data_IF_211330030394
#
_entry.id   IF_211330030394
#
_cell.length_a   1.000
_cell.length_b   1.000
_cell.length_c   1.000
_cell.angle_alpha   90.00
_cell.angle_beta   90.00
_cell.angle_gamma   90.00
#
_symmetry.space_group_name_H-M   'P 1'
#
loop_
_entity.id
_entity.type
_entity.pdbx_description
1 polymer ?
#
# COMPACT_ATOMS: atom_id res chain seq x y z
N UNK A 1 -17.19 10.33 -8.05
CA UNK A 1 -17.80 11.34 -6.34
C UNK A 1 -18.17 12.65 -7.33
N UNK A 2 -17.77 12.95 -8.38
CA UNK A 2 -17.81 14.45 -9.31
C UNK A 2 -19.12 14.33 -9.96
N UNK A 3 -19.27 12.84 -10.52
CA UNK A 3 -20.26 12.28 -11.62
C UNK A 3 -21.40 12.17 -10.99
N UNK A 4 -21.55 12.13 -9.37
CA UNK A 4 -22.67 12.14 -8.99
C UNK A 4 -23.44 13.81 -8.43
N UNK A 5 -22.48 14.79 -8.91
CA UNK A 5 -22.54 16.29 -8.09
C UNK A 5 -22.36 16.49 -6.73
N UNK A 6 -21.81 15.08 -5.92
CA UNK A 6 -21.21 15.50 -4.51
C UNK A 6 -20.02 16.19 -4.26
N UNK A 7 -20.16 16.96 -3.66
CA UNK A 7 -18.68 17.86 -3.57
C UNK A 7 -18.31 17.38 -2.05
N UNK A 8 -16.74 16.53 -1.93
CA UNK A 8 -16.08 15.85 -1.14
C UNK A 8 -14.93 16.84 -1.02
N UNK A 9 -14.43 16.56 0.03
CA UNK A 9 -12.75 17.24 0.61
C UNK A 9 -12.27 17.08 -0.37
N UNK A 10 -11.64 15.43 -0.99
CA UNK A 10 -10.66 15.01 -1.87
C UNK A 10 -11.51 15.60 -3.37
N UNK A 11 -12.15 15.83 -3.42
CA UNK A 11 -12.88 16.54 -5.07
C UNK A 11 -13.18 18.06 -4.91
N UNK A 12 -12.67 19.02 -3.12
CA UNK A 12 -12.29 20.30 -3.25
C UNK A 12 -10.60 20.48 -3.34
N UNK A 13 -9.73 19.07 -2.95
CA UNK A 13 -8.56 19.27 -3.61
C UNK A 13 -8.26 19.11 -4.59
N UNK A 14 -8.65 18.40 -5.20
CA UNK A 14 -8.35 18.41 -7.29
C UNK A 14 -9.02 19.02 -7.54
N UNK A 15 -9.99 19.71 -7.30
CA UNK A 15 -10.25 20.91 -8.43
C UNK A 15 -9.28 22.39 -7.69
N UNK A 16 -8.99 22.52 -6.57
CA UNK A 16 -7.96 23.35 -6.09
C UNK A 16 -6.91 23.01 -7.13
N UNK A 17 -6.23 22.23 -7.02
CA UNK A 17 -4.84 21.40 -7.54
C UNK A 17 -5.16 21.86 -9.30
N UNK A 18 -6.16 21.23 -9.80
CA UNK A 18 -6.12 21.07 -11.34
C UNK A 18 -6.68 22.04 -11.96
N UNK A 19 -7.94 22.16 -11.30
CA UNK A 19 -9.35 23.02 -12.27
C UNK A 19 -8.78 24.39 -12.04
N UNK A 20 -8.11 25.24 -10.77
CA UNK A 20 -7.65 26.33 -10.45
C UNK A 20 -6.54 26.77 -10.29
N UNK A 21 -5.31 26.02 -10.16
CA UNK A 21 -4.11 25.84 -10.53
C UNK A 21 -3.33 26.31 -8.86
N UNK A 22 -3.95 26.17 -7.81
CA UNK A 22 -3.96 26.99 -6.72
C UNK A 22 -3.41 25.90 -5.68
N UNK A 23 -1.77 25.42 -6.06
CA UNK A 23 -1.34 24.42 -4.97
C UNK A 23 -1.52 25.21 -3.33
N UNK A 24 -1.76 25.84 -3.10
CA UNK A 24 -1.99 26.54 -1.66
C UNK A 24 -2.97 26.14 -0.83
N UNK A 25 -4.49 26.72 -1.37
CA UNK A 25 -5.61 25.97 -1.14
C UNK A 25 -5.67 24.52 -1.27
N UNK A 26 -5.29 23.84 -2.34
CA UNK A 26 -5.48 22.76 -2.48
C UNK A 26 -4.56 21.55 -1.12
N UNK A 27 -3.10 22.60 -0.49
CA UNK A 27 -2.59 21.98 0.47
C UNK A 27 -3.06 22.32 1.63
N UNK A 28 -3.75 23.54 2.41
CA UNK A 28 -5.09 23.04 3.24
C UNK A 28 -5.99 22.92 3.43
N UNK A 29 -7.00 22.27 2.08
CA UNK A 29 -8.08 21.91 1.89
C UNK A 29 -7.73 19.98 2.73
N UNK A 30 -5.85 19.79 2.17
CA UNK A 30 -5.75 18.61 1.86
C UNK A 30 -4.95 18.40 4.01
N UNK A 31 -4.79 19.54 4.13
CA UNK A 31 -4.22 19.24 5.98
C UNK A 31 -5.26 19.43 6.94
N UNK A 32 -6.76 19.95 6.13
CA UNK A 32 -7.77 19.72 7.24
C UNK A 32 -8.27 17.88 7.24
N UNK A 33 -8.27 17.44 5.42
CA UNK A 33 -8.70 16.14 5.63
C UNK A 33 -7.74 15.43 6.03
N UNK A 34 -6.34 15.38 6.39
CA UNK A 34 -5.31 14.80 6.85
C UNK A 34 -5.54 14.37 8.61
N UNK A 35 -6.20 15.92 8.70
CA UNK A 35 -6.52 16.09 10.82
C UNK A 35 -7.69 15.00 11.19
N UNK A 36 -8.53 15.20 10.20
CA UNK A 36 -9.40 14.14 10.31
C UNK A 36 -9.19 13.05 9.75
N UNK A 37 -8.20 12.23 9.03
CA UNK A 37 -7.98 10.79 9.22
C UNK A 37 -7.08 11.01 10.33
N UNK A 38 -6.58 11.83 11.13
CA UNK A 38 -5.68 10.91 12.01
C UNK A 38 -6.36 11.27 13.09
N UNK A 39 -7.59 11.92 13.23
CA UNK A 39 -8.43 11.48 14.15
C UNK A 39 -9.03 9.71 14.40
N UNK A 40 -9.60 10.03 13.32
CA UNK A 40 -10.38 8.56 12.99
C UNK A 40 -9.42 7.74 13.42
N UNK A 41 -8.02 7.38 12.74
CA UNK A 41 -7.44 6.48 13.32
C UNK A 41 -6.78 6.55 14.55
N UNK A 42 -6.87 7.42 15.22
CA UNK A 42 -6.21 7.21 16.85
C UNK A 42 -7.55 6.48 17.49
N UNK A 43 -8.51 7.36 17.27
CA UNK A 43 -10.09 6.20 17.63
C UNK A 43 -9.89 5.12 17.33
N UNK A 44 -9.51 4.54 16.21
CA UNK A 44 -9.38 3.27 15.72
C UNK A 44 -8.43 2.41 16.77
N UNK A 45 -7.47 3.35 16.83
CA UNK A 45 -6.00 2.78 17.66
C UNK A 45 -6.25 2.35 19.04
N UNK A 46 -7.06 3.47 19.89
CA UNK A 46 -7.32 3.16 20.87
C UNK A 46 -8.67 2.05 21.24
N UNK A 47 -9.45 1.57 20.50
CA UNK A 47 -10.43 1.16 20.46
C UNK A 47 -10.01 -0.20 20.15
N UNK A 48 -8.46 -0.74 19.27
CA UNK A 48 -8.47 -2.14 19.15
C UNK A 48 -6.97 -2.36 20.76
N UNK A 49 -6.96 -1.57 21.64
CA UNK A 49 -5.82 -1.70 22.57
C UNK A 49 -6.52 -2.67 23.51
N UNK A 50 -7.95 -2.74 23.50
CA UNK A 50 -8.91 -3.91 24.28
C UNK A 50 -8.73 -5.31 23.52
N UNK A 51 -8.65 -5.20 23.13
CA UNK A 51 -8.76 -6.33 22.04
C UNK A 51 -7.56 -7.40 22.23
N UNK A 52 -7.20 -7.47 22.51
CA UNK A 52 -5.89 -9.23 22.84
C UNK A 52 -6.52 -10.14 22.29
N UNK A 53 -6.33 -10.44 21.24
CA UNK A 53 -6.66 -11.42 19.93
C UNK A 53 -5.26 -12.41 20.54
N UNK A 54 -5.34 -13.02 21.63
CA UNK A 54 -4.58 -14.06 22.29
C UNK A 54 -5.25 -15.09 21.61
N UNK A 55 -4.48 -16.11 20.61
CA UNK A 55 -4.69 -17.33 20.44
C UNK A 55 -3.74 -18.11 21.20
N UNK A 56 -3.93 -18.08 22.12
CA UNK A 56 -3.22 -19.47 23.35
C UNK A 56 -3.25 -21.12 22.73
N UNK A 57 -1.86 -21.05 22.21
CA UNK A 57 -1.68 -22.47 21.53
C UNK A 57 -0.90 -23.05 20.69
N UNK A 58 0.39 -23.85 21.12
CA UNK A 58 1.40 -24.03 19.93
C UNK A 58 0.19 -25.09 19.50
N UNK A 59 0.04 -24.29 18.00
CA UNK A 59 -0.46 -25.26 16.94
C UNK A 59 -1.70 -24.42 16.14
N UNK A 60 -1.71 -25.13 14.58
CA UNK A 60 -2.54 -24.40 13.80
C UNK A 60 -3.76 -25.21 14.44
N UNK A 61 -4.86 -24.81 15.07
CA UNK A 61 -6.38 -25.78 14.86
C UNK A 61 -6.72 -25.25 13.77
N UNK A 62 -7.04 -26.08 12.81
CA UNK A 62 -8.11 -25.84 11.86
C UNK A 62 -9.23 -25.24 12.06
N UNK A 63 -9.99 -24.16 11.46
CA UNK A 63 -10.98 -23.85 11.33
C UNK A 63 -11.95 -24.73 11.45
N UNK A 64 -13.20 -25.07 12.31
CA UNK A 64 -14.03 -26.10 11.86
C UNK A 64 -14.77 -25.83 10.82
N UNK A 65 -14.99 -25.79 9.51
CA UNK A 65 -15.61 -26.26 8.54
C UNK A 65 -16.95 -26.70 8.84
N UNK A 66 -17.83 -25.47 8.90
CA UNK A 66 -19.66 -25.86 8.85
C UNK A 66 -19.95 -26.57 7.80
N UNK A 67 -20.42 -27.43 7.35
CA UNK A 67 -21.19 -28.31 6.37
C UNK A 67 -22.61 -27.81 6.17
N UNK A 68 -22.93 -27.14 5.30
CA UNK A 68 -24.16 -26.75 4.37
C UNK A 68 -24.71 -27.59 3.95
N UNK A 69 -26.00 -27.63 4.28
CA UNK A 69 -26.63 -29.08 3.19
C UNK A 69 -28.41 -28.28 2.79
N UNK A 70 -28.66 -28.72 1.94
CA UNK A 70 -29.75 -28.59 1.27
C UNK A 70 -29.85 -27.17 1.05
N UNK A 71 -31.14 -26.65 1.43
CA UNK A 71 -31.98 -25.20 1.03
C UNK A 71 -30.73 -23.76 1.46
N UNK A 72 -30.06 -24.16 2.56
CA UNK A 72 -29.19 -23.54 3.61
C UNK A 72 -27.82 -23.27 2.34
N UNK A 73 -27.35 -24.37 1.69
CA UNK A 73 -26.29 -24.11 0.78
C UNK A 73 -26.30 -23.25 -0.35
N UNK A 74 -27.56 -23.96 -0.93
CA UNK A 74 -28.52 -23.16 -2.23
C UNK A 74 -28.32 -21.46 -2.00
N UNK A 75 -29.03 -21.16 -0.51
CA UNK A 75 -28.77 -19.79 -0.09
C UNK A 75 -28.24 -19.15 -0.22
N UNK A 76 -26.76 -20.01 0.56
CA UNK A 76 -25.46 -19.01 0.35
C UNK A 76 -24.66 -19.08 -0.78
N UNK A 77 -24.69 -20.05 -1.31
CA UNK A 77 -24.31 -19.42 -2.51
C UNK A 77 -24.93 -18.76 -3.55
N UNK A 78 -25.72 -18.72 -3.50
CA UNK A 78 -26.70 -17.73 -4.38
C UNK A 78 -26.43 -16.31 -3.86
N UNK A 79 -26.63 -15.71 -2.68
CA UNK A 79 -26.24 -15.12 -1.97
C UNK A 79 -24.52 -14.52 -1.81
N UNK A 80 -23.79 -15.38 -2.66
CA UNK A 80 -22.55 -15.20 -2.39
C UNK A 80 -22.09 -14.86 -4.37
N UNK A 81 -23.29 -15.54 -4.68
CA UNK A 81 -22.98 -15.49 -6.59
C UNK A 81 -23.72 -14.71 -6.90
N UNK A 82 -24.30 -13.59 -6.18
CA UNK A 82 -25.58 -12.44 -6.76
C UNK A 82 -23.81 -11.15 -6.03
N UNK A 83 -23.38 -11.39 -5.58
CA UNK A 83 -22.33 -10.24 -5.01
C UNK A 83 -21.26 -10.43 -5.90
N UNK A 84 -20.97 -11.40 -6.00
CA UNK A 84 -19.64 -11.55 -7.32
C UNK A 84 -20.69 -11.10 -8.48
N UNK A 85 -21.75 -11.58 -8.98
CA UNK A 85 -22.06 -10.94 -10.18
C UNK A 85 -22.39 -9.52 -10.21
N UNK A 86 -23.19 -8.60 -9.41
CA UNK A 86 -22.83 -7.27 -9.32
C UNK A 86 -21.66 -6.61 -8.95
N UNK A 87 -20.68 -6.93 -8.06
CA UNK A 87 -19.54 -5.93 -7.49
C UNK A 87 -18.40 -6.34 -9.37
N UNK A 88 -18.34 -7.94 -9.46
CA UNK A 88 -17.63 -7.97 -10.71
C UNK A 88 -18.20 -7.93 -12.08
N UNK A 89 -18.60 -9.35 -12.48
CA UNK A 89 -19.37 -9.54 -13.62
C UNK A 89 -19.76 -8.02 -14.55
N UNK A 90 -20.98 -7.69 -13.89
CA UNK A 90 -21.85 -6.53 -14.15
C UNK A 90 -20.41 -5.51 -14.61
N UNK A 91 -19.66 -4.79 -13.69
CA UNK A 91 -18.77 -3.82 -14.20
C UNK A 91 -17.92 -4.01 -15.41
N UNK A 92 -17.55 -5.42 -15.40
CA UNK A 92 -16.64 -5.92 -16.64
C UNK A 92 -16.83 -5.67 -17.98
N UNK A 93 -18.26 -6.58 -17.51
CA UNK A 93 -19.20 -6.80 -19.06
C UNK A 93 -19.47 -5.42 -19.20
N UNK A 94 -19.83 -4.36 -18.73
CA UNK A 94 -20.25 -3.04 -19.17
C UNK A 94 -18.98 -2.33 -20.01
N UNK A 95 -17.74 -2.57 -19.52
CA UNK A 95 -16.41 -1.95 -20.00
C UNK A 95 -15.89 -2.51 -21.64
N UNK A 96 -16.33 -4.27 -21.45
CA UNK A 96 -15.99 -5.17 -22.55
C UNK A 96 -17.26 -4.43 -23.92
N UNK A 97 -18.35 -4.21 -23.46
CA UNK A 97 -19.78 -3.53 -24.23
C UNK A 97 -18.80 -2.45 -24.85
N UNK A 98 -18.70 -1.34 -24.07
CA UNK A 98 -17.98 -0.10 -24.25
C UNK A 98 -16.71 -0.31 -25.41
N UNK A 99 -15.81 -1.17 -25.20
CA UNK A 99 -14.92 -0.87 -25.91
C UNK A 99 -15.22 -1.72 -27.24
N UNK A 100 -15.94 -2.56 -27.09
CA UNK A 100 -16.19 -3.29 -28.21
C UNK A 100 -16.99 -2.17 -29.18
N UNK A 101 -18.17 -1.42 -28.76
CA UNK A 101 -19.02 -0.26 -29.06
C UNK A 101 -18.13 0.99 -29.71
N UNK A 102 -17.39 1.39 -28.94
CA UNK A 102 -16.68 2.38 -28.88
C UNK A 102 -15.07 2.35 -29.48
N UNK A 103 -15.49 1.53 -30.68
CA UNK A 103 -13.53 1.02 -31.04
C UNK A 103 -12.43 2.56 -31.14
N UNK A 104 -13.03 3.54 -31.79
CA UNK A 104 -12.14 4.63 -32.43
C UNK A 104 -11.52 5.51 -30.92
N UNK A 105 -11.84 5.62 -29.59
CA UNK A 105 -11.38 6.03 -28.87
C UNK A 105 -9.65 5.13 -28.29
N UNK A 106 -9.97 3.94 -28.40
CA UNK A 106 -8.64 2.91 -28.45
C UNK A 106 -7.56 3.08 -29.76
N UNK A 107 -8.01 3.17 -31.37
CA UNK A 107 -7.16 3.18 -32.10
C UNK A 107 -6.00 4.08 -31.85
N UNK A 108 -6.24 5.16 -31.87
CA UNK A 108 -5.07 6.35 -31.52
C UNK A 108 -4.36 5.64 -30.48
N UNK A 109 -4.23 4.61 -29.61
CA UNK A 109 -3.65 4.64 -27.99
C UNK A 109 -2.59 2.84 -28.14
N UNK A 110 -1.42 3.69 -28.11
CA UNK A 110 -0.30 2.52 -27.70
C UNK A 110 -0.52 1.80 -26.54
N UNK A 111 -1.82 1.06 -26.45
CA UNK A 111 -2.25 -0.02 -25.42
C UNK A 111 -0.88 -1.22 -25.09
N UNK A 112 -0.26 -1.16 -26.14
CA UNK A 112 0.82 -2.51 -25.70
C UNK A 112 2.07 -1.34 -24.76
N UNK A 113 2.54 -0.40 -25.59
CA UNK A 113 3.27 0.41 -24.74
C UNK A 113 2.82 1.08 -23.62
N UNK A 114 1.63 1.18 -23.22
CA UNK A 114 1.11 1.66 -22.00
C UNK A 114 1.63 0.68 -21.29
N UNK A 115 0.58 -0.63 -21.04
CA UNK A 115 0.78 -1.62 -20.55
C UNK A 115 2.30 -2.13 -19.85
N UNK A 116 3.80 -2.16 -20.98
CA UNK A 116 4.36 -2.87 -20.80
C UNK A 116 5.15 -1.61 -19.72
N UNK A 117 4.87 -0.28 -19.96
CA UNK A 117 5.61 0.70 -19.14
C UNK A 117 4.80 0.33 -17.57
N UNK A 118 3.52 0.32 -18.12
CA UNK A 118 2.55 -0.17 -15.95
C UNK A 118 3.40 -1.00 -15.73
N UNK A 119 3.38 -2.09 -16.22
CA UNK A 119 4.13 -3.49 -15.85
C UNK A 119 5.80 -3.02 -15.18
N UNK A 120 6.48 -2.45 -15.82
CA UNK A 120 7.79 -1.95 -15.40
C UNK A 120 7.66 -1.43 -14.53
N UNK A 121 7.09 -0.19 -14.28
CA UNK A 121 6.61 0.27 -12.95
C UNK A 121 6.56 -0.42 -11.42
N UNK A 122 5.28 -1.14 -11.75
CA UNK A 122 4.64 -1.49 -10.84
C UNK A 122 5.74 -3.11 -10.55
N UNK A 123 6.57 -3.39 -11.67
CA UNK A 123 7.01 -4.53 -11.32
C UNK A 123 8.48 -3.86 -10.29
N UNK A 124 9.16 -2.95 -10.68
CA UNK A 124 9.92 -2.15 -10.00
C UNK A 124 10.09 -1.66 -8.47
N UNK A 125 8.64 -1.11 -8.56
CA UNK A 125 8.12 -0.62 -7.18
C UNK A 125 7.96 -1.89 -6.48
N UNK A 126 7.05 -2.48 -6.81
CA UNK A 126 7.22 -3.94 -5.87
C UNK A 126 8.45 -5.14 -5.40
N UNK A 127 8.96 -5.01 -6.37
CA UNK A 127 11.03 -5.32 -5.70
C UNK A 127 10.86 -4.43 -4.85
N UNK A 128 11.28 -3.31 -4.85
CA UNK A 128 11.72 -2.15 -3.80
C UNK A 128 11.14 -2.26 -2.70
N UNK A 129 9.56 -2.50 -2.38
CA UNK A 129 8.40 -2.50 -1.67
C UNK A 129 9.31 -3.90 -0.96
N UNK A 130 9.13 -4.81 -1.60
CA UNK A 130 9.00 -6.24 -0.95
C UNK A 130 10.47 -6.23 -0.19
N UNK A 131 12.26 -5.84 -0.89
CA UNK A 131 12.98 -5.62 -0.11
C UNK A 131 13.20 -5.27 0.76
N UNK A 132 12.75 -3.87 1.04
CA UNK A 132 13.22 -3.16 2.17
C UNK A 132 12.31 -3.34 3.52
N UNK A 133 10.77 -3.92 3.12
CA UNK A 133 10.01 -4.86 4.00
C UNK A 133 10.66 -5.83 4.34
N UNK A 134 11.22 -7.17 3.80
CA UNK A 134 12.02 -7.98 4.24
C UNK A 134 12.78 -7.72 4.92
N UNK A 135 13.68 -6.63 5.14
CA UNK A 135 15.05 -5.75 5.67
C UNK A 135 14.61 -5.30 7.61
N UNK A 136 13.52 -4.93 6.92
CA UNK A 136 13.11 -3.82 8.28
C UNK A 136 12.09 -5.05 8.71
N UNK A 137 11.93 -5.96 8.66
CA UNK A 137 10.53 -7.08 9.33
C UNK A 137 11.98 -7.83 9.94
N UNK A 138 12.82 -8.33 9.13
CA UNK A 138 13.84 -9.22 10.24
C UNK A 138 15.12 -8.20 10.47
N UNK A 139 15.12 -6.90 10.90
CA UNK A 139 15.61 -6.15 11.65
C UNK A 139 15.10 -6.05 13.11
N UNK A 140 13.58 -5.40 12.59
CA UNK A 140 12.71 -5.69 14.03
C UNK A 140 12.40 -7.01 14.74
N UNK A 141 12.92 -7.90 14.47
CA UNK A 141 13.29 -9.03 14.66
C UNK A 141 14.26 -9.25 15.40
N UNK A 142 15.42 -9.33 14.83
CA UNK A 142 16.72 -9.19 15.89
C UNK A 142 16.72 -8.01 17.18
N UNK A 143 16.38 -6.79 16.77
CA UNK A 143 16.60 -5.32 17.51
C UNK A 143 16.15 -5.39 18.60
N UNK A 144 14.73 -5.78 18.95
CA UNK A 144 13.68 -5.53 19.52
C UNK A 144 13.42 -4.35 20.08
N UNK A 145 13.98 -3.18 19.17
CA UNK A 145 14.08 -2.31 19.36
C UNK A 145 12.71 -1.34 19.77
N UNK A 146 12.22 -0.60 20.47
CA UNK A 146 10.96 0.16 20.76
C UNK A 146 11.16 1.48 19.49
N UNK A 147 12.08 1.94 19.66
CA UNK A 147 12.26 2.99 18.57
C UNK A 147 12.32 2.73 17.09
N UNK A 148 12.36 1.67 17.14
CA UNK A 148 11.89 0.73 15.35
C UNK A 148 10.94 0.61 15.30
N UNK A 149 10.25 -0.32 16.44
CA UNK A 149 8.26 -0.72 16.06
C UNK A 149 7.49 0.23 15.91
N UNK A 150 8.30 2.11 17.08
CA UNK A 150 7.63 2.74 16.78
C UNK A 150 7.21 3.43 15.00
N UNK A 151 8.65 3.58 14.69
CA UNK A 151 8.92 3.98 13.00
C UNK A 151 8.29 3.69 12.25
N UNK A 152 8.26 1.93 12.73
CA UNK A 152 7.83 1.10 11.49
C UNK A 152 5.89 0.88 11.55
N UNK A 153 5.32 0.96 12.66
CA UNK A 153 3.74 1.38 12.85
C UNK A 153 3.92 2.59 12.57
N UNK A 154 4.22 4.27 12.76
CA UNK A 154 4.25 5.32 11.96
C UNK A 154 4.10 5.30 10.59
N UNK A 155 5.16 4.60 9.42
CA UNK A 155 5.12 3.97 8.46
C UNK A 155 4.30 3.28 7.82
N UNK A 156 3.55 2.58 8.46
CA UNK A 156 2.36 1.67 8.04
C UNK A 156 1.30 2.89 8.12
N UNK A 157 0.72 3.93 8.87
CA UNK A 157 0.04 4.67 8.63
C UNK A 157 -0.40 5.10 7.48
N UNK A 158 0.92 5.22 6.35
CA UNK A 158 0.74 6.36 5.57
C UNK A 158 -0.46 5.71 4.05
N UNK A 159 -0.89 4.42 4.53
CA UNK A 159 -1.68 3.50 3.22
C UNK A 159 -3.40 4.17 3.75
N UNK A 160 -3.41 4.74 4.97
CA UNK A 160 -4.44 5.54 5.76
C UNK A 160 -4.81 6.62 4.69
N UNK A 161 -3.60 7.38 4.46
CA UNK A 161 -3.69 8.73 3.84
C UNK A 161 -4.17 8.79 2.04
N UNK A 162 -5.22 9.32 1.75
CA UNK A 162 -5.79 9.64 0.21
C UNK A 162 -4.29 9.55 -0.66
N UNK A 163 -4.74 9.53 -1.94
CA UNK A 163 -3.99 9.81 -3.22
C UNK A 163 -3.45 10.81 -2.93
N UNK A 164 -4.92 11.91 -3.17
CA UNK A 164 -4.54 13.16 -3.54
C UNK A 164 -3.86 14.00 -2.87
N UNK A 165 -3.81 13.60 -1.18
CA UNK A 165 -3.47 14.56 -0.33
C UNK A 165 -2.09 14.34 -0.42
N UNK A 166 -0.88 12.51 -0.49
CA UNK A 166 -0.33 12.11 -0.87
C UNK A 166 0.47 13.02 -2.58
N UNK A 167 -0.13 13.14 -3.35
CA UNK A 167 0.47 13.57 -4.40
C UNK A 167 0.38 15.50 -4.20
N UNK A 168 -0.38 15.91 -4.07
CA UNK A 168 -0.17 17.40 -3.32
C UNK A 168 0.62 17.45 -2.51
N UNK A 169 1.24 17.01 -1.52
CA UNK A 169 2.28 16.72 -0.62
C UNK A 169 3.71 16.91 -1.33
N UNK A 170 3.71 15.55 -2.21
CA UNK A 170 5.31 15.34 -2.84
C UNK A 170 5.54 16.86 -3.85
N UNK A 171 4.67 17.26 -4.52
CA UNK A 171 4.79 18.13 -5.51
C UNK A 171 5.44 19.01 -4.55
N UNK A 172 4.20 19.50 -3.39
CA UNK A 172 5.11 20.97 -2.78
C UNK A 172 6.33 20.82 -2.19
N UNK A 173 6.72 18.99 -1.80
CA UNK A 173 7.69 19.04 -1.05
C UNK A 173 8.61 19.36 -1.95
N UNK A 174 8.93 18.29 -3.06
CA UNK A 174 9.96 18.57 -4.25
C UNK A 174 10.11 19.67 -4.51
N UNK A 175 9.44 19.97 -4.83
CA UNK A 175 9.31 21.58 -5.32
C UNK A 175 9.87 22.66 -4.28
N UNK A 176 9.99 22.52 -3.17
CA UNK A 176 10.63 23.79 -2.41
C UNK A 176 11.83 22.73 -1.98
N UNK A 177 11.97 21.88 -1.91
CA UNK A 177 13.60 20.87 -1.62
C UNK A 177 14.42 21.22 -2.96
N UNK A 178 13.50 21.39 -4.23
CA UNK A 178 14.88 21.70 -5.71
C UNK A 178 14.24 23.05 -5.70
N UNK A 179 14.14 24.38 -4.80
CA UNK A 179 14.19 25.33 -4.92
C UNK A 179 15.41 26.01 -3.94
N UNK A 180 15.34 25.22 -2.84
CA UNK A 180 16.40 24.91 -1.70
C UNK A 180 17.88 24.73 -2.65
N UNK A 181 18.03 23.49 -3.26
CA UNK A 181 18.84 22.80 -3.66
C UNK A 181 19.57 24.02 -4.89
N UNK A 182 18.26 24.88 -5.32
CA UNK A 182 19.14 25.46 -6.62
C UNK A 182 19.81 26.70 -6.56
N UNK A 183 19.02 27.39 -5.09
CA UNK A 183 19.82 28.82 -4.43
C UNK A 183 20.87 28.21 -3.65
N UNK A 184 21.54 27.42 -3.63
CA UNK A 184 22.46 26.82 -2.34
C UNK A 184 23.75 26.13 -3.32
N UNK A 185 23.19 26.08 -4.29
CA UNK A 185 23.90 25.27 -5.66
C UNK A 185 23.97 26.11 -6.95
N UNK A 186 24.76 25.47 -7.55
CA UNK A 186 24.88 25.64 -9.10
C UNK A 186 24.36 25.05 -9.96
N UNK A 187 23.65 23.88 -9.42
CA UNK A 187 23.26 22.77 -9.96
C UNK A 187 22.10 23.67 -10.62
N UNK A 188 21.50 23.33 -11.63
CA UNK A 188 20.08 24.11 -12.58
C UNK A 188 18.58 23.28 -11.97
N UNK A 189 17.31 23.31 -11.95
CA UNK A 189 16.40 23.17 -11.50
C UNK A 189 16.34 21.47 -11.32
N UNK A 190 16.51 21.03 -10.14
CA UNK A 190 16.58 19.29 -10.00
C UNK A 190 15.03 19.20 -9.72
N UNK A 191 14.07 19.70 -10.19
CA UNK A 191 12.78 19.07 -9.96
C UNK A 191 12.57 18.20 -11.06
N UNK A 192 13.21 18.23 -12.27
CA UNK A 192 12.79 16.94 -13.18
C UNK A 192 13.41 15.53 -12.34
N UNK A 193 14.09 15.64 -11.37
CA UNK A 193 14.92 14.38 -10.86
C UNK A 193 13.24 13.94 -9.53
N UNK A 194 12.92 14.93 -9.57
CA UNK A 194 11.64 14.23 -8.29
C UNK A 194 10.26 13.92 -8.62
N UNK A 195 9.81 15.44 -9.23
CA UNK A 195 8.56 15.60 -9.90
C UNK A 195 8.68 15.06 -11.66
N UNK A 196 8.02 14.23 -11.84
CA UNK A 196 7.66 13.77 -13.47
C UNK A 196 8.61 12.65 -13.86
N UNK A 197 9.26 12.25 -12.52
CA UNK A 197 10.33 11.40 -12.60
C UNK A 197 9.74 9.91 -12.18
N UNK A 198 10.74 8.48 -13.05
CA UNK A 198 10.30 6.97 -12.27
C UNK A 198 10.65 7.00 -10.66
N UNK A 199 11.87 8.17 -10.46
CA UNK A 199 12.19 7.85 -8.75
C UNK A 199 10.91 8.53 -8.16
N UNK A 200 10.54 9.63 -8.40
CA UNK A 200 9.59 10.46 -7.70
C UNK A 200 8.56 9.39 -7.56
N UNK A 201 7.96 9.15 -8.70
CA UNK A 201 6.93 8.01 -8.79
C UNK A 201 6.87 6.59 -8.09
N UNK A 202 8.17 5.62 -7.75
CA UNK A 202 9.22 4.62 -7.47
C UNK A 202 8.50 5.29 -5.49
N UNK A 203 9.00 6.49 -5.50
CA UNK A 203 9.09 7.07 -4.31
C UNK A 203 7.43 6.96 -3.66
N UNK A 204 6.41 7.54 -4.19
CA UNK A 204 5.33 7.50 -3.82
C UNK A 204 4.32 6.63 -3.76
N UNK A 205 4.71 5.35 -4.24
CA UNK A 205 4.28 3.92 -4.29
C UNK A 205 5.31 3.28 -2.96
N UNK A 206 6.33 3.84 -2.77
CA UNK A 206 6.95 3.44 -1.57
C UNK A 206 6.28 3.38 -0.34
N UNK A 207 6.04 5.31 -0.37
CA UNK A 207 4.80 5.91 0.81
C UNK A 207 3.54 5.13 1.40
N UNK A 208 2.93 4.42 -0.19
CA UNK A 208 1.56 4.44 -0.11
C UNK A 208 1.43 3.34 0.17
N UNK A 209 2.17 2.31 -0.22
CA UNK A 209 2.20 0.33 -0.10
C UNK A 209 2.83 -0.03 0.60
N UNK A 210 3.69 0.49 1.34
CA UNK A 210 4.84 0.12 2.15
C UNK A 210 4.11 -1.17 3.42
N UNK A 211 2.88 -0.20 4.30
CA UNK A 211 2.09 -0.80 4.33
C UNK A 211 1.43 -2.34 4.10
N UNK A 212 1.11 -2.55 3.14
CA UNK A 212 0.74 -3.68 2.77
C UNK A 212 2.02 -4.90 2.27
N UNK A 213 2.76 -4.25 1.60
CA UNK A 213 4.02 -4.81 1.92
C UNK A 213 4.69 -5.75 3.44
N UNK A 214 5.00 -4.33 4.10
CA UNK A 214 5.34 -4.78 5.74
C UNK A 214 4.21 -5.90 6.46
N UNK A 215 3.16 -5.31 6.26
CA UNK A 215 1.72 -6.49 6.75
C UNK A 215 1.93 -7.92 6.52
N UNK A 216 1.80 -7.85 5.28
CA UNK A 216 1.87 -9.08 4.10
C UNK A 216 3.51 -10.17 4.82
N UNK A 217 4.46 -9.47 4.90
CA UNK A 217 5.31 -10.28 5.20
C UNK A 217 5.99 -9.98 6.67
N UNK A 218 5.02 -9.78 7.72
CA UNK A 218 5.32 -9.16 8.76
C UNK A 218 4.39 -10.61 9.50
N UNK A 219 3.19 -10.66 8.64
CA UNK A 219 2.31 -12.16 9.10
C UNK A 219 3.56 -13.28 9.04
N UNK A 220 3.81 -13.26 8.06
CA UNK A 220 4.75 -14.69 7.81
C UNK A 220 5.27 -14.63 8.65
N UNK A 221 6.45 -14.15 8.84
CA UNK A 221 7.29 -13.64 9.79
C UNK A 221 7.15 -13.88 11.46
N UNK A 222 5.58 -13.87 11.30
CA UNK A 222 5.22 -14.50 13.04
C UNK A 222 4.68 -15.94 12.91
N UNK A 223 4.84 -16.80 11.50
CA UNK A 223 4.96 -18.17 11.74
C UNK A 223 6.14 -18.68 12.38
N UNK A 224 7.31 -18.28 12.27
CA UNK A 224 8.44 -18.57 12.30
C UNK A 224 8.83 -18.50 13.82
N UNK A 225 8.70 -19.66 14.43
CA UNK A 225 9.07 -19.39 16.20
C UNK A 225 10.60 -19.09 15.99
N UNK A 226 10.87 -18.42 17.21
CA UNK A 226 12.14 -17.69 17.83
C UNK A 226 12.58 -18.74 17.68
N UNK A 227 12.70 -20.12 18.26
CA UNK A 227 13.77 -21.43 18.47
C UNK A 227 13.95 -21.87 16.83
N UNK A 228 14.03 -21.64 15.86
CA UNK A 228 14.80 -21.81 14.70
C UNK A 228 15.65 -20.75 14.56
N UNK A 229 16.08 -19.57 15.18
CA UNK A 229 16.75 -18.31 15.12
C UNK A 229 18.02 -18.58 15.99
N UNK A 230 17.54 -19.41 17.11
CA UNK A 230 18.24 -19.72 18.41
C UNK A 230 18.98 -20.85 18.30
N UNK A 231 18.12 -22.03 17.35
CA UNK A 231 18.89 -23.40 16.74
C UNK A 231 20.21 -22.75 15.62
N UNK A 232 19.57 -21.65 14.63
CA UNK A 232 20.93 -21.25 13.94
C UNK A 232 22.19 -20.61 14.03
N UNK A 233 21.82 -20.22 15.16
CA UNK A 233 23.25 -19.41 16.17
C UNK A 233 23.80 -20.34 16.92
N UNK A 234 22.91 -21.31 17.92
CA UNK A 234 23.68 -22.73 18.11
C UNK A 234 24.52 -23.24 17.05
N UNK A 235 24.30 -23.40 15.74
CA UNK A 235 24.91 -24.24 14.45
C UNK A 235 25.99 -23.12 13.51
N UNK A 236 26.16 -21.51 14.72
CA UNK A 236 27.44 -21.20 14.14
C UNK A 236 26.80 -19.91 12.74
N UNK A 237 25.62 -19.96 13.11
CA UNK A 237 25.04 -18.89 11.68
C UNK A 237 25.20 -17.42 12.51
N UNK A 238 25.96 -16.55 11.40
CA UNK A 238 25.59 -15.32 11.11
C UNK A 238 24.35 -14.94 10.80
N UNK A 239 24.11 -13.37 11.78
CA UNK A 239 23.17 -13.33 11.50
C UNK A 239 22.47 -12.86 9.90
N UNK A 240 23.02 -12.48 9.00
CA UNK A 240 22.79 -12.35 7.71
C UNK A 240 23.30 -13.51 6.99
N UNK A 241 23.55 -15.03 7.30
CA UNK A 241 23.21 -16.30 7.01
C UNK A 241 21.84 -16.76 7.11
N UNK A 242 21.98 -16.47 8.81
CA UNK A 242 20.33 -17.23 8.86
C UNK A 242 19.25 -16.36 8.21
N UNK A 243 19.44 -14.48 7.90
CA UNK A 243 18.42 -14.06 6.83
C UNK A 243 18.43 -14.46 5.29
N UNK A 244 19.55 -14.83 5.26
CA UNK A 244 19.68 -15.46 3.41
C UNK A 244 18.92 -16.72 3.23
N UNK A 245 19.67 -17.47 3.97
CA UNK A 245 19.16 -19.15 3.92
C UNK A 245 17.95 -20.13 4.75
N UNK A 246 17.94 -19.42 5.80
CA UNK A 246 16.78 -19.72 6.27
C UNK A 246 15.13 -18.52 6.12
N UNK A 247 15.56 -17.91 6.67
CA UNK A 247 14.55 -16.79 6.89
C UNK A 247 13.80 -16.36 5.12
N UNK A 248 14.73 -16.25 4.32
CA UNK A 248 14.36 -15.69 2.66
C UNK A 248 13.75 -17.21 2.04
N UNK A 249 14.35 -18.37 2.33
CA UNK A 249 13.53 -19.49 1.90
C UNK A 249 12.00 -19.55 2.16
N UNK A 250 11.93 -19.19 3.56
CA UNK A 250 11.11 -19.98 4.48
C UNK A 250 9.60 -18.90 3.80
N UNK A 251 10.06 -17.23 3.78
CA UNK A 251 9.08 -16.54 2.73
C UNK A 251 8.74 -16.61 1.75
N UNK A 252 9.64 -17.12 0.83
CA UNK A 252 9.42 -17.36 -0.55
C UNK A 252 7.86 -17.48 -1.01
N UNK A 253 7.26 -18.89 -0.12
CA UNK A 253 6.02 -19.20 -0.75
C UNK A 253 4.71 -18.40 -0.25
N UNK A 254 5.03 -17.11 0.18
CA UNK A 254 4.00 -16.01 1.28
C UNK A 254 4.91 -14.86 0.34
N UNK A 255 5.63 -14.42 -0.13
CA UNK A 255 5.81 -13.39 -1.39
C UNK A 255 5.26 -13.03 -2.58
#
# INVERSE_FOLDING_TARGET
VSIFSVSTLTTGIYNSWLSFDDLNSANQISFILLIFILLLFSIEIYSRKEARYHQPGRGYKPINKIRLSGKKSLLAFTFCFLVFLISFVFPISQMIYWTIKFPKYIQDIDILKINLNTMYLVGLASIVLVLISLFINYGSRISKSKILNYLTNFSISGYAIPGVILAVAFITLFSNVSDLISENTNLGSTKKIFIGSIFGLVLAYFIRFFSLSFNGIKSSYEKINNSIDESAYLLGYSKIKTFSQIHVPYLKNNI
#
